data_IF_160028768178
#
_entry.id   IF_160028768178
#
_cell.length_a   1.000
_cell.length_b   1.000
_cell.length_c   1.000
_cell.angle_alpha   90.00
_cell.angle_beta   90.00
_cell.angle_gamma   90.00
#
_symmetry.space_group_name_H-M   'P 1'
#
loop_
_entity.id
_entity.type
_entity.pdbx_description
1 polymer ?
#
# COMPACT_ATOMS: atom_id res chain seq x y z
N UNK A 1 69.32 40.88 7.67
CA UNK A 1 69.57 38.76 7.69
C UNK A 1 68.91 38.44 8.98
N UNK A 2 68.45 37.62 8.24
CA UNK A 2 68.49 36.11 7.52
C UNK A 2 66.82 35.68 7.23
N UNK A 3 66.69 35.63 6.57
CA UNK A 3 65.86 35.29 5.49
C UNK A 3 64.83 33.91 5.73
N UNK A 4 64.28 33.26 6.43
CA UNK A 4 64.44 31.54 6.22
C UNK A 4 62.14 30.90 5.36
N UNK A 5 62.81 31.20 4.06
CA UNK A 5 61.45 30.31 3.37
C UNK A 5 61.36 29.00 4.25
N UNK A 6 60.84 28.46 4.60
CA UNK A 6 59.92 27.06 4.61
C UNK A 6 58.30 26.38 4.01
N UNK A 7 58.46 26.07 2.55
CA UNK A 7 57.48 25.27 1.82
C UNK A 7 57.16 24.16 2.19
N UNK A 8 55.95 23.61 2.58
CA UNK A 8 55.47 22.62 2.91
C UNK A 8 53.29 22.60 2.76
N UNK A 9 52.83 21.74 2.09
CA UNK A 9 53.23 21.54 0.66
C UNK A 9 51.49 21.36 -0.02
N UNK A 10 51.18 21.05 -0.76
CA UNK A 10 49.20 21.34 -1.54
C UNK A 10 48.94 19.45 -1.27
N UNK A 11 47.80 19.87 -0.30
CA UNK A 11 46.78 18.63 -0.38
C UNK A 11 45.95 19.14 -1.19
N UNK A 12 45.72 17.84 -2.08
CA UNK A 12 45.29 16.40 -1.49
C UNK A 12 43.60 16.86 -1.86
N UNK A 13 42.65 16.67 -2.41
CA UNK A 13 42.11 15.26 -3.33
C UNK A 13 41.04 15.42 -3.83
N UNK A 14 41.07 15.18 -5.16
CA UNK A 14 40.41 14.90 -6.33
C UNK A 14 38.92 13.90 -5.03
N UNK A 15 37.82 14.47 -5.30
CA UNK A 15 36.59 13.71 -4.57
C UNK A 15 35.20 13.86 -5.53
N UNK A 16 35.29 14.67 -6.76
CA UNK A 16 34.25 14.33 -7.49
C UNK A 16 33.75 13.09 -7.96
N UNK A 17 33.03 12.51 -6.97
CA UNK A 17 32.67 11.05 -7.99
C UNK A 17 31.66 10.08 -7.37
N UNK A 18 31.46 10.39 -6.02
CA UNK A 18 31.03 9.18 -5.58
C UNK A 18 28.86 9.30 -5.00
N UNK A 19 28.30 10.26 -5.22
CA UNK A 19 27.27 10.64 -5.15
C UNK A 19 26.16 10.41 -6.08
N UNK A 20 26.56 9.87 -7.07
CA UNK A 20 25.46 9.68 -8.21
C UNK A 20 24.65 8.45 -8.25
N UNK A 21 25.72 7.36 -8.16
CA UNK A 21 25.18 5.68 -8.54
C UNK A 21 24.16 5.35 -7.24
N UNK A 22 23.92 5.81 -5.56
CA UNK A 22 23.42 5.37 -4.68
C UNK A 22 21.83 5.47 -5.11
N UNK A 23 21.33 6.72 -5.83
CA UNK A 23 20.01 6.99 -6.01
C UNK A 23 19.12 6.02 -6.91
N UNK A 24 19.75 5.19 -7.93
CA UNK A 24 19.36 4.89 -8.99
C UNK A 24 18.78 3.00 -8.53
N UNK A 25 19.51 2.60 -7.06
CA UNK A 25 18.64 0.95 -6.54
C UNK A 25 17.96 0.63 -5.87
N UNK A 26 17.28 2.30 -4.94
CA UNK A 26 16.13 2.23 -4.00
C UNK A 26 14.90 2.32 -4.48
N UNK A 27 14.62 1.89 -5.98
CA UNK A 27 13.39 2.39 -6.27
C UNK A 27 12.19 0.33 -6.71
N UNK A 28 13.24 0.07 -6.77
CA UNK A 28 12.45 -1.59 -6.93
C UNK A 28 12.03 -2.26 -5.80
N UNK A 29 12.22 -1.77 -4.50
CA UNK A 29 11.59 -2.81 -3.28
C UNK A 29 10.48 -2.36 -2.33
N UNK A 30 9.64 -1.18 -3.48
CA UNK A 30 8.24 -0.85 -3.47
C UNK A 30 7.15 -1.60 -3.34
N UNK A 31 6.20 -2.25 -2.09
CA UNK A 31 5.37 -3.24 -2.77
C UNK A 31 4.09 -2.46 -3.69
N UNK A 32 3.80 -3.25 -4.53
CA UNK A 32 3.63 -2.95 -5.78
C UNK A 32 1.74 -2.68 -4.88
N UNK A 33 1.34 -1.62 -4.14
CA UNK A 33 0.12 -1.17 -3.74
C UNK A 33 -0.41 -0.06 -4.34
N UNK A 34 -1.96 -0.92 -5.00
CA UNK A 34 -2.31 -0.03 -6.24
C UNK A 34 -3.22 1.37 -5.14
N UNK A 35 -3.47 2.29 -5.88
CA UNK A 35 -3.85 3.67 -4.84
C UNK A 35 -5.42 3.57 -4.90
N UNK A 36 -5.94 4.31 -4.13
CA UNK A 36 -7.34 4.72 -4.17
C UNK A 36 -7.76 5.40 -5.46
N UNK A 37 -9.34 4.77 -5.96
CA UNK A 37 -9.73 5.03 -6.89
C UNK A 37 -10.23 6.58 -6.55
N UNK A 38 -10.43 7.75 -7.93
CA UNK A 38 -11.07 9.03 -7.52
C UNK A 38 -12.12 8.90 -6.51
N UNK A 39 -13.06 7.83 -7.21
CA UNK A 39 -14.47 7.79 -7.09
C UNK A 39 -14.45 7.30 -5.37
N UNK A 40 -13.55 6.30 -5.09
CA UNK A 40 -13.26 6.20 -3.41
C UNK A 40 -12.43 6.93 -2.49
N UNK A 41 -11.89 7.96 -3.46
CA UNK A 41 -11.10 9.01 -2.80
C UNK A 41 -12.01 10.04 -2.10
N UNK A 42 -13.65 10.28 -2.75
CA UNK A 42 -14.57 10.79 -2.49
C UNK A 42 -15.30 10.57 -1.42
N UNK A 43 -15.38 9.19 -0.99
CA UNK A 43 -16.32 8.55 -0.16
C UNK A 43 -15.61 8.71 1.26
N UNK A 44 -16.50 9.49 2.06
CA UNK A 44 -15.48 9.54 3.20
C UNK A 44 -16.50 9.20 4.85
N UNK A 45 -17.48 9.03 4.31
CA UNK A 45 -18.53 8.30 5.65
C UNK A 45 -19.27 6.75 5.16
N UNK A 46 -19.02 6.30 5.91
CA UNK A 46 -19.80 4.63 5.37
C UNK A 46 -21.56 5.07 5.72
N UNK A 47 -22.02 5.07 4.81
CA UNK A 47 -23.40 4.55 4.33
C UNK A 47 -24.42 3.92 5.51
N UNK A 48 -23.87 3.17 5.55
CA UNK A 48 -24.78 2.23 6.67
C UNK A 48 -24.67 2.73 8.14
N UNK A 49 -22.82 2.92 8.61
CA UNK A 49 -22.82 2.89 10.26
C UNK A 49 -22.41 4.56 10.27
N UNK A 50 -22.57 5.59 9.38
CA UNK A 50 -22.90 6.77 9.25
C UNK A 50 -21.42 7.14 10.57
N UNK A 51 -20.42 6.47 10.09
CA UNK A 51 -18.99 6.80 10.88
C UNK A 51 -17.86 7.13 9.57
N UNK A 52 -16.90 7.90 10.20
CA UNK A 52 -16.04 8.09 8.94
C UNK A 52 -15.33 6.85 8.17
N UNK A 53 -15.19 6.54 7.41
CA UNK A 53 -14.05 5.64 6.47
C UNK A 53 -12.57 6.08 6.78
N UNK A 54 -11.89 4.75 6.95
CA UNK A 54 -10.43 4.58 7.12
C UNK A 54 -9.88 4.22 5.87
N UNK A 55 -8.60 4.22 5.95
CA UNK A 55 -7.77 3.80 4.65
C UNK A 55 -6.99 2.88 5.37
N UNK A 56 -6.57 1.13 4.74
CA UNK A 56 -5.84 0.30 4.77
C UNK A 56 -5.29 0.28 3.42
N UNK A 57 -4.29 -0.54 3.63
CA UNK A 57 -4.00 -1.38 2.50
C UNK A 57 -4.39 -3.12 2.56
N UNK A 58 -5.20 -3.54 1.66
CA UNK A 58 -5.43 -4.76 1.69
C UNK A 58 -4.53 -5.45 0.69
N UNK A 59 -4.88 -7.26 0.83
CA UNK A 59 -4.53 -8.10 -0.07
C UNK A 59 -5.24 -8.33 -1.68
N UNK A 60 -5.15 -8.32 -2.15
CA UNK A 60 -5.61 -8.97 -3.26
C UNK A 60 -5.45 -10.41 -3.54
N UNK A 61 -6.27 -10.91 -3.92
CA UNK A 61 -6.43 -12.39 -3.62
C UNK A 61 -6.95 -12.60 -5.62
N UNK A 62 -5.96 -13.43 -6.65
CA UNK A 62 -6.25 -13.62 -7.89
C UNK A 62 -6.52 -15.39 -8.23
N UNK A 63 -7.43 -15.54 -8.79
CA UNK A 63 -7.65 -16.71 -9.32
C UNK A 63 -9.00 -16.95 -9.37
N UNK A 64 -9.68 -18.60 -8.64
CA UNK A 64 -10.47 -19.14 -8.47
C UNK A 64 -10.66 -18.78 -6.79
N UNK A 65 -11.43 -17.85 -6.33
CA UNK A 65 -12.01 -17.71 -5.47
C UNK A 65 -13.35 -18.33 -4.48
N UNK A 66 -13.12 -19.06 -3.34
CA UNK A 66 -14.41 -19.50 -2.94
C UNK A 66 -15.09 -18.93 -1.74
N UNK A 67 -16.11 -18.32 -1.94
CA UNK A 67 -16.66 -18.19 -0.67
C UNK A 67 -17.88 -19.00 -0.25
N UNK A 68 -17.93 -18.73 1.19
CA UNK A 68 -18.86 -19.62 2.19
C UNK A 68 -20.06 -19.03 1.51
N UNK A 69 -21.17 -19.62 1.34
CA UNK A 69 -22.48 -20.06 0.97
C UNK A 69 -23.09 -18.34 1.89
N UNK A 70 -23.85 -17.76 0.85
CA UNK A 70 -24.71 -16.49 1.67
C UNK A 70 -23.81 -15.06 1.63
N UNK A 71 -21.84 -15.71 1.84
CA UNK A 71 -21.40 -14.31 1.69
C UNK A 71 -21.75 -13.08 1.41
N UNK A 72 -21.71 -13.20 -0.35
CA UNK A 72 -22.46 -12.39 -1.30
C UNK A 72 -23.39 -11.48 -0.44
N UNK A 73 -24.53 -12.40 -0.62
CA UNK A 73 -25.50 -11.27 -0.23
C UNK A 73 -25.20 -10.75 1.30
N UNK A 74 -24.73 -11.41 2.68
CA UNK A 74 -24.07 -10.75 3.51
C UNK A 74 -23.46 -9.44 3.51
N UNK A 75 -22.09 -9.76 2.89
CA UNK A 75 -21.37 -8.65 2.71
C UNK A 75 -22.09 -7.28 1.77
N UNK A 76 -23.31 -7.37 1.30
CA UNK A 76 -23.53 -6.25 0.34
C UNK A 76 -24.66 -5.32 1.30
N UNK A 77 -25.60 -6.61 2.66
CA UNK A 77 -26.74 -6.38 2.93
C UNK A 77 -25.89 -5.67 4.25
N UNK A 78 -25.34 -6.47 5.33
CA UNK A 78 -24.49 -6.06 6.21
C UNK A 78 -23.36 -5.73 6.79
N UNK A 79 -22.30 -6.01 6.08
CA UNK A 79 -20.80 -5.50 6.35
C UNK A 79 -20.84 -4.71 4.74
N UNK A 80 -21.57 -3.49 4.04
CA UNK A 80 -20.62 -3.08 2.36
C UNK A 80 -19.77 -3.10 2.44
N UNK A 81 -19.12 -1.85 3.36
CA UNK A 81 -17.57 -1.26 3.57
C UNK A 81 -16.60 -1.96 4.35
N UNK A 82 -16.96 -3.28 4.60
CA UNK A 82 -15.55 -4.05 4.99
C UNK A 82 -14.50 -4.48 4.41
N UNK A 83 -14.19 -4.09 3.24
CA UNK A 83 -13.46 -4.40 2.78
C UNK A 83 -11.78 -4.68 3.19
N UNK A 84 -11.95 -6.19 3.71
CA UNK A 84 -11.04 -6.57 4.25
C UNK A 84 -10.16 -7.72 3.51
N UNK A 85 -10.60 -7.67 2.39
CA UNK A 85 -9.61 -8.29 1.32
C UNK A 85 -10.78 -7.55 -0.27
N UNK A 86 -9.68 -8.23 -1.55
CA UNK A 86 -9.89 -7.79 -2.72
C UNK A 86 -9.67 -8.88 -3.87
N UNK A 87 -10.65 -8.96 -4.45
CA UNK A 87 -10.80 -10.20 -5.35
C UNK A 87 -10.09 -9.20 -7.26
N UNK A 88 -8.53 -9.71 -7.52
CA UNK A 88 -8.10 -9.39 -8.58
C UNK A 88 -8.81 -9.85 -10.08
N UNK A 89 -9.69 -10.81 -9.65
CA UNK A 89 -10.01 -11.26 -11.15
C UNK A 89 -8.84 -12.87 -11.60
N UNK A 90 -9.01 -13.52 -12.59
CA UNK A 90 -8.62 -14.80 -13.15
C UNK A 90 -7.19 -14.64 -13.61
N UNK A 91 -6.56 -13.67 -14.10
CA UNK A 91 -5.23 -13.42 -14.76
C UNK A 91 -4.25 -12.87 -13.64
N UNK A 92 -3.03 -13.04 -13.86
CA UNK A 92 -2.12 -12.42 -13.09
C UNK A 92 -0.99 -12.18 -14.25
N UNK A 93 -0.50 -11.29 -14.12
CA UNK A 93 0.83 -10.97 -14.78
C UNK A 93 1.57 -10.29 -13.95
N UNK A 94 3.06 -10.54 -14.11
CA UNK A 94 4.45 -10.11 -13.50
C UNK A 94 4.20 -8.66 -12.52
N UNK A 95 2.85 -7.61 -13.17
CA UNK A 95 3.03 -7.00 -13.09
C UNK A 95 2.27 -6.21 -11.98
N UNK A 96 0.99 -7.52 -11.98
CA UNK A 96 -0.47 -7.04 -11.39
C UNK A 96 -0.12 -7.03 -9.51
N UNK A 97 -0.38 -5.86 -9.37
CA UNK A 97 -0.82 -5.60 -7.85
C UNK A 97 -0.80 -6.91 -6.77
N UNK A 98 -0.20 -6.43 -5.63
CA UNK A 98 -0.29 -7.54 -4.74
C UNK A 98 -1.65 -7.12 -3.47
N UNK A 99 -1.32 -5.99 -3.14
CA UNK A 99 -2.30 -5.11 -2.13
C UNK A 99 -2.95 -4.22 -2.78
N UNK A 100 -3.73 -3.32 -2.46
CA UNK A 100 -4.50 -2.06 -2.24
C UNK A 100 -5.31 -1.13 -1.47
N UNK A 101 -5.02 -0.09 -1.71
CA UNK A 101 -5.48 0.94 -0.85
C UNK A 101 -6.79 0.44 -0.82
N UNK A 102 -7.84 0.95 0.42
CA UNK A 102 -9.02 0.43 0.41
C UNK A 102 -9.71 1.75 1.54
N UNK A 103 -10.79 1.93 1.35
CA UNK A 103 -11.35 2.59 2.22
C UNK A 103 -12.25 1.47 3.09
N UNK A 104 -12.65 1.42 4.31
CA UNK A 104 -12.92 0.53 5.13
C UNK A 104 -13.43 1.36 6.26
N UNK A 105 -15.08 0.66 6.63
CA UNK A 105 -15.42 1.32 7.92
C UNK A 105 -15.33 0.18 8.84
N UNK A 106 -14.58 0.20 10.17
CA UNK A 106 -14.64 -0.31 11.09
C UNK A 106 -15.34 -1.29 11.84
N UNK A 107 -16.93 -0.86 11.50
CA UNK A 107 -17.72 -1.42 12.24
C UNK A 107 -18.25 -2.77 11.16
N UNK A 108 -18.26 -2.54 9.61
CA UNK A 108 -18.31 -3.38 8.72
C UNK A 108 -17.27 -4.41 8.85
N UNK A 109 -16.24 -4.08 8.94
CA UNK A 109 -15.23 -5.08 9.55
C UNK A 109 -15.47 -6.20 10.48
N UNK A 110 -15.92 -5.44 11.56
CA UNK A 110 -16.35 -6.30 13.04
C UNK A 110 -17.52 -7.35 12.10
N UNK A 111 -18.77 -6.55 11.76
CA UNK A 111 -19.67 -7.60 11.64
C UNK A 111 -19.15 -8.28 10.06
N UNK A 112 -18.19 -8.17 9.58
CA UNK A 112 -17.63 -9.34 8.55
C UNK A 112 -16.70 -10.47 9.23
N UNK A 113 -16.40 -10.05 10.25
CA UNK A 113 -15.56 -10.48 11.08
C UNK A 113 -16.52 -11.76 12.00
N UNK A 114 -17.49 -11.17 12.87
CA UNK A 114 -18.51 -12.06 13.47
C UNK A 114 -19.26 -12.76 11.98
N UNK A 115 -19.51 -12.56 11.33
CA UNK A 115 -20.62 -13.70 10.55
C UNK A 115 -19.94 -14.69 10.40
N UNK A 116 -18.42 -14.50 9.92
CA UNK A 116 -17.35 -15.72 9.69
C UNK A 116 -17.06 -16.61 10.54
N UNK A 117 -17.81 -15.69 11.55
CA UNK A 117 -17.25 -16.98 12.80
C UNK A 117 -18.54 -17.59 13.10
N UNK A 118 -19.70 -17.16 12.37
CA UNK A 118 -20.56 -18.24 12.23
C UNK A 118 -21.51 -18.95 11.26
N UNK A 119 -21.01 -19.04 10.56
CA UNK A 119 -21.03 -19.41 8.77
C UNK A 119 -19.87 -20.12 8.71
#
# INVERSE_FOLDING_TARGET
>A
MFTRKLLIPAVLLLGIGGALSYSRIKQSTQPQVAPLSETEQKRTICELHKTPLQVDEVSITYGLVGFPAGYYEASQREFPNANSSLVGGCIIAPDSPKAQAVKFCPQCREAEANWGKTH
#
